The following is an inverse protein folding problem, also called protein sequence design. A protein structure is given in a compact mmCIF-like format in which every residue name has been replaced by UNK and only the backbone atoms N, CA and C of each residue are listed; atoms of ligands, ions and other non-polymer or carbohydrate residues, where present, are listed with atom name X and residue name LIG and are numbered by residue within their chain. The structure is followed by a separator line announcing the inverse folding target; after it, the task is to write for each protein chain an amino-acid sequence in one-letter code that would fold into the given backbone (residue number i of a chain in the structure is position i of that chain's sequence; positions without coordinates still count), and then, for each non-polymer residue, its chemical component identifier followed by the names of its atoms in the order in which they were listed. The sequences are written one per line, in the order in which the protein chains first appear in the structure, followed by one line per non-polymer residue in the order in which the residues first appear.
data_IF_478319334431
#
_entry.id   IF_478319334431
#
_cell.length_a   1.000
_cell.length_b   1.000
_cell.length_c   1.000
_cell.angle_alpha   90.00
_cell.angle_beta   90.00
_cell.angle_gamma   90.00
#
_symmetry.space_group_name_H-M   'P 1'
#
loop_
_entity.id
_entity.type
_entity.pdbx_description
1 polymer ?
#
# COMPACT_ATOMS: atom_id res chain seq x y z
N UNK A 1 -0.17 -37.50 -1.46
CA UNK A 1 -1.57 -37.11 -2.01
C UNK A 1 -2.23 -36.03 -1.25
N UNK A 2 -2.26 -35.86 0.12
CA UNK A 2 -3.04 -34.88 0.74
C UNK A 2 -2.13 -33.46 0.35
N UNK A 3 -1.01 -33.04 0.16
CA UNK A 3 -0.11 -32.03 0.53
C UNK A 3 -0.65 -31.62 -0.81
N UNK A 4 -0.25 -31.85 -2.11
CA UNK A 4 -1.06 -31.32 -3.35
C UNK A 4 -2.63 -31.48 -3.67
N UNK A 5 -2.74 -31.61 -3.10
CA UNK A 5 -4.77 -31.54 -2.89
C UNK A 5 -4.88 -29.92 -1.94
N UNK A 6 -4.42 -30.04 -0.86
CA UNK A 6 -4.45 -28.37 -0.39
C UNK A 6 -3.12 -27.25 -0.72
N UNK A 7 -2.74 -27.69 -1.53
CA UNK A 7 -2.04 -26.33 -2.46
C UNK A 7 -2.96 -26.11 -3.74
N UNK A 8 -3.38 -26.99 -4.33
CA UNK A 8 -4.43 -27.12 -5.49
C UNK A 8 -5.84 -26.34 -4.91
N UNK A 9 -6.25 -26.48 -3.65
CA UNK A 9 -6.97 -25.90 -2.81
C UNK A 9 -6.93 -24.16 -2.78
N UNK A 10 -6.08 -24.25 -2.15
CA UNK A 10 -5.41 -22.88 -1.98
C UNK A 10 -4.80 -21.98 -2.84
N UNK A 11 -4.57 -22.52 -3.73
CA UNK A 11 -3.97 -21.85 -5.17
C UNK A 11 -5.14 -21.27 -6.08
N UNK A 12 -6.64 -22.27 -5.98
CA UNK A 12 -8.01 -21.71 -6.14
C UNK A 12 -8.89 -20.56 -5.31
N UNK A 13 -8.35 -20.62 -4.15
CA UNK A 13 -9.16 -19.37 -3.66
C UNK A 13 -8.26 -18.60 -3.67
N UNK A 14 -7.24 -18.50 -4.30
CA UNK A 14 -6.57 -16.71 -5.06
C UNK A 14 -6.91 -16.73 -5.85
N UNK A 15 -8.06 -17.23 -7.26
CA UNK A 15 -8.42 -17.41 -8.30
C UNK A 15 -8.92 -15.78 -8.36
N UNK A 16 -10.02 -15.33 -7.73
CA UNK A 16 -10.96 -14.36 -7.30
C UNK A 16 -10.13 -12.44 -7.11
N UNK A 17 -9.07 -12.41 -6.41
CA UNK A 17 -7.78 -12.07 -6.23
C UNK A 17 -6.79 -11.60 -7.79
N UNK A 18 -6.63 -12.77 -8.19
CA UNK A 18 -5.67 -12.86 -9.30
C UNK A 18 -6.82 -12.67 -10.38
N UNK A 19 -8.06 -12.76 -10.80
CA UNK A 19 -8.98 -12.14 -11.65
C UNK A 19 -9.00 -10.80 -11.60
N UNK A 20 -9.59 -10.29 -10.66
CA UNK A 20 -9.45 -8.79 -9.93
C UNK A 20 -8.66 -8.19 -10.61
N UNK A 21 -7.19 -8.40 -10.37
CA UNK A 21 -6.44 -7.40 -10.42
C UNK A 21 -5.57 -7.54 -12.18
N UNK A 22 -6.27 -8.73 -12.71
CA UNK A 22 -6.05 -8.59 -14.52
C UNK A 22 -7.32 -8.06 -15.05
N UNK A 23 -8.04 -7.43 -14.45
CA UNK A 23 -9.22 -6.52 -14.99
C UNK A 23 -9.18 -5.65 -15.66
N UNK A 24 -7.85 -4.84 -14.98
CA UNK A 24 -7.30 -3.53 -15.56
C UNK A 24 -6.84 -3.89 -16.83
N UNK A 25 -5.59 -4.92 -16.43
CA UNK A 25 -5.41 -5.15 -17.98
C UNK A 25 -6.49 -5.84 -19.26
N UNK A 26 -7.05 -6.77 -19.05
CA UNK A 26 -8.63 -6.94 -19.59
C UNK A 26 -9.21 -5.62 -20.69
N UNK A 27 -9.57 -5.04 -19.12
CA UNK A 27 -10.26 -3.61 -19.79
C UNK A 27 -9.01 -2.49 -20.45
N UNK A 28 -7.88 -2.07 -20.11
CA UNK A 28 -7.14 -1.28 -21.71
C UNK A 28 -7.13 -2.60 -22.93
N UNK A 29 -6.84 -3.40 -22.79
CA UNK A 29 -7.10 -4.18 -24.06
C UNK A 29 -8.31 -4.70 -24.95
N UNK A 30 -9.50 -4.98 -24.14
CA UNK A 30 -10.74 -5.38 -24.44
C UNK A 30 -11.98 -4.19 -24.61
N UNK A 31 -12.07 -3.62 -23.76
CA UNK A 31 -12.80 -2.23 -23.22
C UNK A 31 -12.11 -0.86 -23.29
N UNK A 32 -11.11 -0.66 -24.21
CA UNK A 32 -10.74 0.96 -24.57
C UNK A 32 -10.47 1.51 -22.94
N UNK A 33 -10.14 0.94 -21.80
CA UNK A 33 -9.66 1.78 -21.01
C UNK A 33 -8.66 2.44 -20.83
N UNK A 34 -8.80 3.97 -20.32
CA UNK A 34 -7.85 4.70 -20.47
C UNK A 34 -6.80 4.19 -19.19
N UNK A 35 -5.61 4.59 -19.77
CA UNK A 35 -4.35 3.52 -18.70
C UNK A 35 -4.04 4.60 -18.00
N UNK A 36 -4.35 5.87 -17.93
CA UNK A 36 -3.80 6.34 -16.51
C UNK A 36 -5.08 6.57 -15.99
N UNK A 37 -6.09 5.66 -16.03
CA UNK A 37 -7.39 6.04 -15.17
C UNK A 37 -6.73 5.06 -14.33
N UNK A 38 -6.65 3.79 -14.73
CA UNK A 38 -6.31 2.54 -14.49
C UNK A 38 -5.26 3.16 -13.17
N UNK A 39 -4.38 3.10 -13.75
CA UNK A 39 -2.95 3.84 -13.41
C UNK A 39 -3.55 4.81 -11.81
N UNK A 40 -4.27 5.74 -12.07
CA UNK A 40 -4.69 6.65 -11.51
C UNK A 40 -5.49 5.31 -10.01
N UNK A 41 -6.28 4.94 -10.18
CA UNK A 41 -7.13 3.90 -8.74
C UNK A 41 -5.85 2.95 -8.41
N UNK A 42 -5.38 2.50 -9.02
CA UNK A 42 -3.98 2.09 -8.00
C UNK A 42 -3.31 2.84 -7.06
N UNK A 43 -2.96 3.87 -7.48
CA UNK A 43 -2.26 5.63 -6.89
C UNK A 43 -3.52 5.98 -5.65
N UNK A 44 -4.85 5.97 -5.89
CA UNK A 44 -6.16 6.24 -5.48
C UNK A 44 -6.15 5.34 -3.79
N UNK A 45 -5.86 3.45 -4.34
CA UNK A 45 -5.90 2.59 -3.14
C UNK A 45 -4.95 3.32 -2.27
N UNK A 46 -3.32 3.30 -2.82
CA UNK A 46 -2.66 3.77 -1.72
C UNK A 46 -3.02 4.79 -1.04
N UNK A 47 -3.18 6.00 -1.75
CA UNK A 47 -3.78 7.36 -0.71
C UNK A 47 -5.03 6.82 -0.04
N UNK A 48 -5.70 6.30 -0.03
CA UNK A 48 -6.81 5.74 0.75
C UNK A 48 -6.62 5.26 1.95
N UNK A 49 -5.69 3.88 1.44
CA UNK A 49 -5.68 3.26 2.55
C UNK A 49 -4.49 3.77 3.93
N UNK A 50 -3.84 4.63 3.21
CA UNK A 50 -2.74 5.44 4.11
C UNK A 50 -3.87 6.26 4.84
N UNK A 51 -4.84 6.84 3.92
CA UNK A 51 -5.62 8.05 4.72
C UNK A 51 -6.48 7.25 5.86
N UNK A 52 -7.00 6.56 5.76
CA UNK A 52 -7.86 5.10 6.69
C UNK A 52 -6.96 4.72 7.85
N UNK A 53 -5.83 4.33 7.51
CA UNK A 53 -5.30 3.76 8.58
C UNK A 53 -4.43 4.51 8.97
N UNK A 54 -4.08 5.49 8.64
CA UNK A 54 -3.73 7.07 9.02
C UNK A 54 -4.80 7.81 10.43
N UNK A 55 -5.55 7.88 10.21
CA UNK A 55 -6.69 7.99 11.04
C UNK A 55 -6.94 7.20 12.12
N UNK A 56 -6.90 5.66 11.87
CA UNK A 56 -7.20 4.57 12.84
C UNK A 56 -6.26 4.28 13.74
N UNK A 57 -5.38 5.07 13.23
CA UNK A 57 -3.70 4.68 14.14
C UNK A 57 -4.03 6.29 14.87
N UNK A 58 -5.07 7.03 15.18
CA UNK A 58 -4.85 7.62 16.58
C UNK A 58 -6.13 7.26 17.34
N UNK A 59 -6.60 6.21 17.52
CA UNK A 59 -7.21 5.79 18.29
C UNK A 59 -6.76 4.07 18.58
N UNK A 60 -5.54 3.91 18.76
CA UNK A 60 -4.46 2.82 18.69
C UNK A 60 -4.16 2.99 20.01
N UNK A 61 -5.14 2.11 20.72
CA UNK A 61 -4.51 2.75 23.15
C UNK A 61 -3.18 1.74 22.71
N UNK A 62 -2.51 0.83 22.71
CA UNK A 62 -1.19 0.45 23.02
C UNK A 62 0.41 1.21 22.95
N UNK A 63 1.13 1.40 23.55
CA UNK A 63 2.32 1.89 23.38
C UNK A 63 2.76 1.61 22.42
N UNK A 64 3.89 2.13 21.61
CA UNK A 64 5.03 1.44 21.09
C UNK A 64 6.26 1.23 20.94
N UNK A 65 6.59 0.03 20.49
CA UNK A 65 7.73 -0.35 21.03
C UNK A 65 8.27 -0.92 19.72
N UNK A 66 9.58 -0.59 19.92
CA UNK A 66 10.38 -0.14 18.17
C UNK A 66 11.29 -1.45 18.80
N UNK A 67 11.88 -2.40 19.54
CA UNK A 67 13.03 -3.21 19.87
C UNK A 67 12.07 -4.08 19.09
N UNK A 68 12.97 -4.67 18.06
CA UNK A 68 13.46 -5.64 17.55
C UNK A 68 12.33 -5.68 15.34
N UNK A 69 12.07 -4.37 15.53
CA UNK A 69 11.16 -4.49 14.64
C UNK A 69 11.91 -4.25 13.37
N UNK A 70 11.50 -4.65 12.17
CA UNK A 70 11.84 -4.31 10.89
C UNK A 70 11.86 -3.57 9.72
N UNK A 71 10.83 -2.41 10.21
CA UNK A 71 10.65 -1.38 9.53
C UNK A 71 10.35 -0.01 10.69
N UNK A 72 11.18 0.64 10.11
CA UNK A 72 11.11 2.25 10.93
C UNK A 72 9.64 3.04 10.34
N UNK A 73 9.09 4.00 10.71
CA UNK A 73 8.22 4.91 10.47
C UNK A 73 8.87 6.39 9.95
N UNK A 74 8.63 7.14 9.52
CA UNK A 74 9.67 8.53 9.17
C UNK A 74 9.48 9.02 10.31
N UNK A 75 10.43 9.49 10.67
CA UNK A 75 10.42 10.69 12.01
C UNK A 75 10.66 9.65 13.45
N UNK A 76 10.52 8.21 13.30
CA UNK A 76 10.87 7.31 14.39
C UNK A 76 11.85 6.62 14.34
N UNK A 77 12.93 6.44 15.23
CA UNK A 77 14.03 5.44 15.42
C UNK A 77 14.41 5.57 17.00
N UNK A 78 14.38 4.16 17.29
CA UNK A 78 15.27 3.93 18.85
C UNK A 78 16.31 5.32 19.57
N UNK A 79 16.56 6.08 18.38
CA UNK A 79 17.65 7.13 18.95
C UNK A 79 16.59 8.57 19.30
N UNK A 80 15.49 8.97 18.24
CA UNK A 80 14.72 10.10 17.75
C UNK A 80 13.13 10.07 18.70
N UNK A 81 12.81 8.94 18.85
CA UNK A 81 11.78 8.79 19.81
C UNK A 81 12.17 8.04 21.06
N UNK A 82 12.03 8.93 22.13
CA UNK A 82 12.87 8.58 24.01
C UNK A 82 11.54 7.39 24.15
N UNK A 83 12.02 6.51 24.58
CA UNK A 83 10.85 5.25 25.17
C UNK A 83 10.04 5.94 26.27
N UNK A 84 10.74 6.96 26.76
CA UNK A 84 9.66 8.15 28.23
C UNK A 84 8.44 8.35 27.55
N UNK A 85 7.84 8.38 26.08
CA UNK A 85 7.10 9.41 25.78
C UNK A 85 5.99 8.13 25.41
N UNK A 86 6.23 7.19 25.11
CA UNK A 86 5.41 5.91 25.05
C UNK A 86 5.43 5.44 25.84
N UNK A 87 5.79 5.45 27.27
CA UNK A 87 5.74 4.84 28.29
C UNK A 87 4.94 5.65 29.23
N UNK A 88 4.88 7.14 29.16
CA UNK A 88 3.82 7.65 29.68
C UNK A 88 2.44 6.99 29.58
N UNK A 89 1.56 7.32 30.92
CA UNK A 89 0.08 7.14 30.96
C UNK A 89 -0.54 7.08 30.06
N UNK A 90 -1.65 7.01 28.98
CA UNK A 90 -1.95 7.22 28.07
C UNK A 90 -3.43 8.39 28.84
N UNK A 91 -3.33 9.47 27.78
CA UNK A 91 -4.04 11.14 27.94
C UNK A 91 -5.32 10.77 27.06
N UNK A 92 -6.18 9.71 27.45
CA UNK A 92 -7.14 9.72 26.08
C UNK A 92 -7.88 11.02 25.75
N UNK A 93 -8.42 11.16 24.66
CA UNK A 93 -9.07 12.75 24.35
C UNK A 93 -10.64 11.58 24.20
N UNK A 94 -11.93 12.42 24.95
CA UNK A 94 -13.15 11.24 24.93
C UNK A 94 -13.62 12.14 23.72
N UNK A 95 -14.40 11.31 22.67
CA UNK A 95 -14.87 11.95 21.67
C UNK A 95 -16.26 11.88 21.87
N UNK A 96 -17.43 12.71 21.55
CA UNK A 96 -18.73 12.45 21.50
C UNK A 96 -19.33 10.85 20.94
N UNK A 97 -20.22 10.38 21.25
CA UNK A 97 -20.74 9.67 20.23
C UNK A 97 -20.09 8.15 20.98
N UNK A 98 -20.19 6.97 19.85
CA UNK A 98 -20.37 5.30 19.94
C UNK A 98 -18.32 5.40 19.44
N UNK A 99 -17.29 6.57 19.54
CA UNK A 99 -16.37 6.34 19.02
C UNK A 99 -15.37 6.28 20.24
N UNK A 100 -14.12 5.31 19.69
CA UNK A 100 -13.17 5.40 21.05
C UNK A 100 -12.47 6.71 21.17
N UNK A 101 -12.05 6.66 22.58
CA UNK A 101 -10.79 7.30 22.26
C UNK A 101 -9.82 7.83 21.59
N UNK A 102 -9.79 8.93 21.20
CA UNK A 102 -8.33 9.70 20.58
C UNK A 102 -7.19 9.73 21.50
N UNK A 103 -5.93 8.79 21.01
CA UNK A 103 -4.83 9.66 21.29
C UNK A 103 -3.65 10.54 21.28
N UNK A 104 -3.95 11.78 21.32
CA UNK A 104 -2.60 13.09 21.11
C UNK A 104 -1.52 12.43 21.07
N UNK A 105 -0.77 11.13 21.93
CA UNK A 105 0.34 11.25 21.43
C UNK A 105 0.84 10.61 19.88
N UNK A 106 -0.17 10.25 19.63
CA UNK A 106 -0.20 9.40 18.20
C UNK A 106 -0.37 10.75 16.86
N UNK A 107 -0.68 11.59 17.52
CA UNK A 107 -0.84 12.36 15.96
C UNK A 107 0.65 12.86 15.57
N UNK A 108 1.82 12.95 16.19
CA UNK A 108 3.02 13.09 15.43
C UNK A 108 3.52 12.19 14.57
N UNK A 109 3.39 10.85 15.15
CA UNK A 109 3.32 9.73 14.22
C UNK A 109 2.84 9.65 12.74
N UNK A 110 1.33 10.12 12.87
CA UNK A 110 0.62 9.99 11.85
C UNK A 110 0.48 11.15 11.20
N UNK A 111 1.19 12.38 11.92
CA UNK A 111 1.26 13.46 10.87
C UNK A 111 2.57 13.32 9.97
N UNK A 112 3.48 12.81 10.55
CA UNK A 112 4.70 13.04 9.60
C UNK A 112 4.16 11.47 8.59
N UNK A 113 3.96 10.52 8.99
CA UNK A 113 3.46 9.34 8.03
C UNK A 113 2.49 9.85 6.63
N UNK A 114 1.98 10.97 6.79
CA UNK A 114 0.71 11.95 5.94
C UNK A 114 1.89 13.00 5.33
N UNK A 115 2.69 13.48 5.95
CA UNK A 115 4.17 14.32 4.93
C UNK A 115 4.74 13.53 3.84
N UNK A 116 5.33 12.15 4.51
CA UNK A 116 5.91 11.58 3.50
C UNK A 116 5.46 10.81 2.57
N UNK A 117 4.13 9.79 3.41
CA UNK A 117 3.08 9.05 2.59
C UNK A 117 2.74 9.69 1.55
N UNK A 118 2.09 11.04 1.59
CA UNK A 118 1.18 11.77 0.42
C UNK A 118 2.13 12.90 -0.13
N UNK A 119 3.37 13.14 0.74
CA UNK A 119 4.28 13.52 -0.07
C UNK A 119 5.04 12.72 -1.35
N UNK A 120 5.38 11.27 -0.94
CA UNK A 120 5.56 10.55 -2.37
C UNK A 120 4.53 10.36 -3.43
N UNK A 121 3.36 10.54 -2.78
CA UNK A 121 1.97 10.09 -3.70
C UNK A 121 1.89 11.41 -4.69
N UNK A 122 2.25 12.21 -4.32
CA UNK A 122 1.94 13.64 -5.08
C UNK A 122 3.24 14.09 -5.78
N UNK A 123 4.33 12.73 -5.08
CA UNK A 123 5.88 13.57 -6.27
C UNK A 123 5.56 13.05 -7.78
N UNK A 124 4.83 11.88 -8.34
CA UNK A 124 4.05 12.11 -9.81
C UNK A 124 3.58 13.19 -10.18
N UNK A 125 2.65 13.58 -9.59
CA UNK A 125 1.38 14.68 -10.06
C UNK A 125 2.95 16.48 -10.07
N UNK A 126 3.86 16.48 -9.49
CA UNK A 126 4.06 17.58 -9.13
C UNK A 126 5.79 17.30 -10.29
N UNK A 127 5.59 16.55 -10.55
CA UNK A 127 6.67 15.99 -11.90
C UNK A 127 5.88 16.54 -13.64
N UNK A 128 4.38 15.80 -13.08
CA UNK A 128 4.04 15.61 -13.86
C UNK A 128 1.88 15.71 -14.12
N UNK A 129 2.19 17.51 -14.57
CA UNK A 129 0.92 17.89 -13.90
C UNK A 129 -0.51 17.66 -14.32
N UNK A 130 -0.03 17.40 -16.21
CA UNK A 130 -0.68 17.00 -16.70
C UNK A 130 -1.66 16.07 -16.71
N UNK A 131 -1.48 14.74 -15.84
CA UNK A 131 -1.88 13.59 -15.09
C UNK A 131 -3.08 13.80 -14.13
N UNK A 132 -2.92 14.72 -13.88
CA UNK A 132 -4.08 15.12 -13.15
C UNK A 132 -5.49 15.22 -13.77
N UNK A 133 -5.18 16.63 -14.98
CA UNK A 133 -6.15 16.73 -16.02
C UNK A 133 -6.54 15.25 -16.67
N UNK A 134 -5.68 14.81 -17.02
CA UNK A 134 -5.98 12.93 -17.56
C UNK A 134 -6.89 12.38 -16.77
N UNK A 135 -6.35 12.41 -15.16
CA UNK A 135 -7.41 11.42 -14.28
C UNK A 135 -8.35 11.78 -14.21
N UNK A 136 -8.84 13.20 -14.10
CA UNK A 136 -9.76 13.72 -13.48
C UNK A 136 -11.53 13.69 -14.42
N UNK A 137 -11.51 12.08 -14.68
CA UNK A 137 -13.10 11.59 -14.89
C UNK A 137 -13.85 11.48 -13.61
N UNK A 138 -15.54 11.79 -14.14
CA UNK A 138 -16.75 11.30 -13.41
C UNK A 138 -16.18 10.19 -12.53
N UNK A 139 -15.90 9.04 -13.25
CA UNK A 139 -15.96 7.73 -13.37
C UNK A 139 -14.97 7.04 -12.39
N UNK A 140 -13.63 8.36 -12.33
CA UNK A 140 -12.76 7.71 -11.13
C UNK A 140 -12.90 8.69 -10.12
N UNK A 141 -13.55 9.91 -9.91
CA UNK A 141 -14.47 10.35 -8.79
C UNK A 141 -15.41 9.48 -8.02
N UNK A 142 -16.23 8.72 -8.90
CA UNK A 142 -17.02 8.09 -7.76
C UNK A 142 -16.29 6.67 -7.35
N UNK A 143 -15.37 6.25 -8.09
CA UNK A 143 -14.46 5.37 -7.89
C UNK A 143 -13.50 5.60 -6.51
N UNK A 144 -13.04 6.65 -6.28
CA UNK A 144 -12.22 7.13 -5.51
C UNK A 144 -13.55 7.25 -4.26
N UNK A 145 -14.68 7.60 -4.40
CA UNK A 145 -15.86 7.61 -3.51
C UNK A 145 -15.45 6.00 -2.72
N UNK A 146 -16.40 5.41 -3.95
CA UNK A 146 -16.36 4.06 -2.98
C UNK A 146 -15.62 3.24 -2.56
N UNK A 147 -14.23 3.52 -2.90
CA UNK A 147 -13.00 3.11 -2.23
C UNK A 147 -13.17 3.33 -0.96
N UNK A 148 -13.18 5.00 -0.68
CA UNK A 148 -12.83 5.34 0.44
C UNK A 148 -13.86 4.91 1.42
N UNK A 149 -15.25 4.91 0.87
CA UNK A 149 -16.58 4.05 1.63
C UNK A 149 -16.11 2.62 2.25
N UNK A 150 -15.54 2.04 1.09
CA UNK A 150 -15.20 0.35 1.47
C UNK A 150 -14.42 0.38 2.56
N UNK A 151 -13.00 1.04 2.17
CA UNK A 151 -12.26 1.13 3.52
C UNK A 151 -12.37 1.81 4.82
N UNK A 152 -13.40 2.45 5.13
CA UNK A 152 -14.09 2.89 6.34
C UNK A 152 -15.41 1.82 6.85
N UNK A 153 -16.17 1.10 6.01
CA UNK A 153 -16.94 0.21 6.14
C UNK A 153 -16.27 -0.82 7.05
N UNK A 154 -14.60 -1.35 5.99
CA UNK A 154 -14.04 -2.26 6.55
C UNK A 154 -13.26 -2.06 7.77
N UNK A 155 -12.49 -0.67 7.88
CA UNK A 155 -12.11 -0.22 9.38
C UNK A 155 -13.34 -0.40 10.59
N UNK A 156 -14.62 0.15 10.23
CA UNK A 156 -15.28 0.18 10.96
C UNK A 156 -15.99 -1.31 11.59
N UNK A 157 -15.72 -2.40 10.82
CA UNK A 157 -16.26 -3.42 10.93
C UNK A 157 -14.82 -4.37 11.82
N UNK A 158 -13.72 -4.55 11.38
CA UNK A 158 -12.99 -4.82 11.69
C UNK A 158 -11.85 -4.12 13.05
N UNK A 159 -11.63 -3.12 12.49
CA UNK A 159 -10.74 -2.47 13.34
C UNK A 159 -11.66 -1.48 14.49
N UNK A 160 -12.95 -1.39 14.67
CA UNK A 160 -13.62 -0.91 15.44
C UNK A 160 -14.78 -2.14 16.36
N UNK A 161 -15.05 -2.56 15.61
CA UNK A 161 -15.91 -3.30 16.08
C UNK A 161 -15.40 -5.16 16.29
N UNK A 162 -14.11 -5.63 16.08
CA UNK A 162 -13.52 -6.11 17.02
C UNK A 162 -12.51 -5.96 18.00
N UNK A 163 -12.15 -4.21 18.64
CA UNK A 163 -11.60 -3.78 19.50
C UNK A 163 -10.30 -3.67 19.19
N UNK A 164 -9.73 -4.26 17.96
CA UNK A 164 -8.54 -4.28 17.57
C UNK A 164 -7.39 -2.81 18.00
N UNK A 165 -8.53 -2.06 18.37
CA UNK A 165 -7.48 -0.56 18.60
C UNK A 165 -7.26 -0.73 20.06
N UNK A 166 -7.40 -1.96 20.62
CA UNK A 166 -6.79 -2.07 22.01
C UNK A 166 -6.16 -2.55 21.78
N UNK A 167 -4.97 -3.46 21.19
CA UNK A 167 -4.61 -4.80 20.60
C UNK A 167 -3.01 -4.01 20.15
N UNK A 168 -3.51 -2.95 18.89
CA UNK A 168 -2.55 -2.49 18.36
C UNK A 168 -2.26 -1.05 18.91
N UNK A 169 -0.19 -0.71 18.35
CA UNK A 169 -0.09 0.43 18.69
C UNK A 169 -0.23 1.12 17.17
N UNK A 170 -0.08 2.53 17.98
CA UNK A 170 -0.27 3.56 16.15
C UNK A 170 1.01 3.28 15.36
N UNK A 171 2.42 2.79 15.69
CA UNK A 171 2.82 2.22 14.48
C UNK A 171 2.81 0.79 13.79
N UNK A 172 2.10 -0.28 14.66
CA UNK A 172 1.32 -1.39 13.43
C UNK A 172 0.66 -0.77 13.05
N UNK A 173 -0.40 0.04 13.06
CA UNK A 173 -1.40 0.38 12.51
C UNK A 173 -1.03 0.76 11.01
N UNK A 174 0.02 1.90 11.46
CA UNK A 174 0.77 2.83 9.97
C UNK A 174 1.57 1.96 9.21
N UNK A 175 1.96 0.71 10.08
CA UNK A 175 3.28 -0.13 8.94
C UNK A 175 2.36 -1.14 8.04
N UNK A 176 1.26 -1.05 8.10
CA UNK A 176 0.28 -1.84 7.25
C UNK A 176 0.22 -1.03 5.41
N UNK A 177 0.02 -0.05 5.36
CA UNK A 177 0.01 1.07 4.73
C UNK A 177 1.86 1.37 4.41
N UNK A 178 2.57 1.44 5.41
CA UNK A 178 4.00 2.02 5.42
C UNK A 178 4.42 1.01 4.43
N UNK A 179 4.54 -0.22 4.63
CA UNK A 179 5.23 -1.32 4.13
C UNK A 179 4.43 -1.42 2.71
N UNK A 180 3.63 -1.25 2.66
CA UNK A 180 3.07 -1.20 1.29
C UNK A 180 3.39 0.15 0.25
N UNK A 181 3.56 1.09 0.97
CA UNK A 181 4.45 2.15 -0.06
C UNK A 181 5.85 1.99 -0.20
N UNK A 182 6.53 1.55 1.10
CA UNK A 182 8.12 1.02 0.90
C UNK A 182 8.32 -0.03 0.17
N UNK A 183 7.18 -0.49 -0.50
CA UNK A 183 7.51 -1.77 -1.62
C UNK A 183 7.51 -1.03 -2.77
N UNK A 184 6.14 -0.59 -2.72
CA UNK A 184 6.05 0.12 -4.10
C UNK A 184 7.28 1.57 -4.60
N UNK A 185 7.78 2.10 -3.63
CA UNK A 185 8.77 3.37 -4.04
C UNK A 185 9.84 2.03 -4.22
N UNK A 186 10.28 1.07 -3.61
CA UNK A 186 11.68 0.49 -4.18
C UNK A 186 11.22 -0.38 -5.18
N UNK A 187 10.19 -0.81 -5.47
CA UNK A 187 9.74 -1.57 -6.64
C UNK A 187 9.77 -0.88 -7.82
N UNK A 188 9.07 0.31 -8.21
CA UNK A 188 9.24 1.30 -9.06
C UNK A 188 10.70 1.73 -9.32
N UNK A 189 11.06 2.10 -8.10
CA UNK A 189 12.67 2.51 -8.43
C UNK A 189 13.90 1.44 -8.97
N UNK A 190 13.39 0.06 -8.92
CA UNK A 190 14.17 -0.83 -9.25
C UNK A 190 13.71 -0.87 -10.69
N UNK A 191 12.23 -1.54 -11.31
CA UNK A 191 11.65 -1.08 -12.62
C UNK A 191 12.40 -0.15 -13.15
N UNK A 192 12.04 1.31 -12.66
CA UNK A 192 12.87 2.42 -13.72
C UNK A 192 14.25 2.19 -13.73
N UNK A 193 15.46 1.95 -12.71
CA UNK A 193 16.61 1.89 -13.01
C UNK A 193 16.87 0.86 -14.38
N UNK A 194 16.20 -0.61 -13.52
CA UNK A 194 16.59 -1.60 -15.18
C UNK A 194 15.89 -1.07 -16.38
N UNK A 195 14.82 -0.03 -16.61
CA UNK A 195 13.88 0.63 -18.26
C UNK A 195 15.41 1.69 -18.22
N UNK A 196 16.23 2.33 -17.78
CA UNK A 196 17.28 3.52 -18.33
C UNK A 196 18.41 2.83 -18.25
N UNK A 197 18.48 1.39 -17.50
CA UNK A 197 20.00 -0.04 -18.56
C UNK A 197 19.75 -0.01 -19.95
N UNK A 198 18.06 -0.57 -19.91
CA UNK A 198 17.72 -1.45 -21.14
C UNK A 198 17.83 -0.11 -22.30
N UNK A 199 17.66 1.41 -21.59
CA UNK A 199 16.98 1.91 -22.93
C UNK A 199 18.93 2.64 -23.67
N UNK A 200 19.96 2.33 -22.16
CA UNK A 200 21.17 2.69 -22.46
C UNK A 200 21.79 1.74 -23.39
N UNK A 201 21.29 -0.03 -23.35
CA UNK A 201 22.03 -1.05 -24.11
C UNK A 201 21.98 -1.07 -25.43
N UNK A 202 19.96 -0.39 -25.64
CA UNK A 202 19.85 -0.04 -26.95
C UNK A 202 20.53 1.10 -27.62
N UNK A 203 20.46 2.20 -26.94
CA UNK A 203 21.06 3.03 -27.54
C UNK A 203 22.87 2.62 -27.97
N UNK A 204 23.44 1.65 -27.51
CA UNK A 204 24.39 1.40 -27.08
C UNK A 204 25.12 0.34 -28.72
N UNK A 205 23.55 -0.52 -28.57
CA UNK A 205 23.78 -1.87 -29.61
C UNK A 205 23.01 -1.17 -30.80
N UNK A 206 22.30 0.33 -31.16
CA UNK A 206 21.71 0.61 -32.29
C UNK A 206 22.43 1.11 -32.89
N UNK A 207 23.19 0.27 -34.32
CA UNK A 207 22.96 1.16 -35.30
C UNK A 207 22.43 2.26 -36.18
N UNK A 208 22.54 3.64 -35.64
CA UNK A 208 21.60 4.65 -36.04
C UNK A 208 19.97 4.64 -36.26
N UNK A 209 19.60 3.70 -36.52
CA UNK A 209 17.71 3.21 -36.35
C UNK A 209 17.55 3.41 -34.87
N UNK A 210 16.98 4.12 -34.80
CA UNK A 210 16.11 4.44 -33.85
C UNK A 210 14.72 3.60 -33.21
N UNK A 211 14.82 3.01 -32.39
CA UNK A 211 13.40 2.07 -31.99
C UNK A 211 12.80 3.20 -31.43
N UNK A 212 11.55 2.82 -32.65
CA UNK A 212 10.37 4.33 -31.72
C UNK A 212 9.77 2.75 -31.67
N UNK A 213 9.23 2.86 -30.17
CA UNK A 213 8.01 2.49 -29.48
C UNK A 213 7.20 2.83 -29.36
N UNK A 214 6.15 2.59 -29.46
CA UNK A 214 4.54 3.43 -29.48
C UNK A 214 4.57 4.12 -28.27
N UNK A 215 3.58 4.93 -28.03
CA UNK A 215 3.21 5.34 -26.39
C UNK A 215 2.10 4.20 -26.12
N UNK A 216 1.33 3.79 -26.72
CA UNK A 216 0.40 2.85 -25.97
C UNK A 216 1.35 1.57 -25.79
N UNK A 217 2.60 0.99 -26.37
CA UNK A 217 3.12 -0.15 -25.93
C UNK A 217 3.77 0.16 -24.93
N UNK A 218 4.44 1.29 -24.50
CA UNK A 218 5.03 1.79 -23.21
C UNK A 218 4.17 1.78 -22.00
N UNK A 219 2.88 2.55 -22.59
CA UNK A 219 1.85 2.76 -21.44
C UNK A 219 1.50 1.67 -20.95
N UNK A 220 1.30 0.37 -21.79
CA UNK A 220 0.34 -1.12 -21.70
C UNK A 220 1.73 -1.75 -20.69
N UNK A 221 2.61 -1.37 -20.92
CA UNK A 221 3.91 -1.96 -20.41
C UNK A 221 4.00 -1.49 -18.87
N UNK A 222 4.17 -0.37 -18.65
CA UNK A 222 3.72 0.04 -17.36
C UNK A 222 2.89 -0.12 -16.56
N UNK A 223 1.66 -0.11 -17.14
CA UNK A 223 0.18 -0.52 -15.97
C UNK A 223 0.64 -1.51 -15.77
N UNK A 224 1.36 -2.94 -16.47
CA UNK A 224 1.37 -4.44 -16.44
C UNK A 224 2.40 -4.65 -15.91
N UNK A 225 3.43 -3.85 -15.27
CA UNK A 225 4.48 -3.85 -14.38
C UNK A 225 3.90 -3.40 -13.09
N UNK A 226 3.12 -2.54 -13.23
CA UNK A 226 2.08 -1.86 -11.58
C UNK A 226 1.32 -2.97 -11.20
N UNK A 227 0.74 -3.72 -12.42
CA UNK A 227 -0.58 -4.58 -11.88
C UNK A 227 0.26 -5.64 -11.05
N UNK A 228 1.54 -6.37 -12.00
CA UNK A 228 2.47 -7.29 -11.38
C UNK A 228 3.06 -6.95 -10.23
N UNK A 229 3.65 -5.98 -9.81
CA UNK A 229 4.06 -5.46 -8.57
C UNK A 229 2.59 -5.46 -7.59
N UNK A 230 1.56 -5.17 -7.31
CA UNK A 230 0.49 -5.51 -6.81
C UNK A 230 0.06 -6.54 -6.48
N UNK A 231 0.06 -7.87 -7.64
CA UNK A 231 -0.14 -9.28 -7.67
C UNK A 231 0.76 -9.73 -6.78
N UNK A 232 1.86 -9.22 -7.03
CA UNK A 232 2.83 -9.89 -5.83
C UNK A 232 2.56 -9.90 -4.61
N UNK A 233 2.10 -8.43 -4.08
CA UNK A 233 1.74 -8.21 -2.76
C UNK A 233 1.15 -8.87 -2.16
N UNK A 234 -0.05 -8.98 -2.96
CA UNK A 234 -1.74 -9.76 -2.57
C UNK A 234 -1.06 -11.31 -2.29
N UNK A 235 -0.47 -12.08 -3.14
CA UNK A 235 -0.16 -12.84 -3.34
C UNK A 235 0.95 -13.29 -2.02
N UNK A 236 1.92 -12.22 -1.65
CA UNK A 236 2.17 -12.70 -0.72
C UNK A 236 2.15 -12.59 0.85
N UNK A 237 0.87 -11.86 0.37
CA UNK A 237 -0.41 -11.81 2.16
C UNK A 237 -0.99 -12.75 2.22
N UNK A 238 -1.64 -13.38 0.61
CA UNK A 238 -2.63 -14.61 0.88
C UNK A 238 -1.94 -15.75 1.33
N UNK A 239 -0.56 -15.81 1.29
CA UNK A 239 0.00 -16.93 1.11
C UNK A 239 0.34 -16.98 3.12
N UNK A 240 0.90 -15.71 3.46
CA UNK A 240 0.90 -15.41 4.90
C UNK A 240 -0.24 -16.32 6.15
N UNK A 241 -1.20 -15.65 5.43
CA UNK A 241 -2.80 -15.85 6.51
C UNK A 241 -2.81 -17.38 6.02
N UNK A 242 -2.57 -18.35 4.73
CA UNK A 242 -3.11 -19.40 4.86
C UNK A 242 -1.95 -20.76 4.82
N UNK A 243 -0.69 -20.55 4.61
CA UNK A 243 0.10 -21.17 5.10
C UNK A 243 0.92 -21.06 6.62
N UNK A 244 0.55 -21.86 7.90
CA UNK A 244 1.17 -21.75 8.87
C UNK A 244 2.70 -21.63 8.88
N UNK A 245 3.53 -22.24 7.99
CA UNK A 245 4.64 -22.45 8.11
C UNK A 245 5.64 -21.11 7.09
N UNK A 246 4.90 -19.77 6.79
CA UNK A 246 5.35 -18.93 5.75
C UNK A 246 6.19 -17.88 6.01
N UNK A 247 7.30 -17.42 5.81
CA UNK A 247 8.36 -17.14 6.70
C UNK A 247 8.82 -15.97 5.29
N UNK A 248 9.78 -15.02 5.81
CA UNK A 248 9.93 -14.65 4.51
C UNK A 248 9.46 -12.96 4.17
N UNK A 249 9.43 -13.38 2.85
CA UNK A 249 8.49 -11.70 1.80
C UNK A 249 7.47 -12.00 2.40
N UNK A 250 7.07 -13.62 2.56
CA UNK A 250 5.64 -13.76 2.56
C UNK A 250 4.71 -12.84 4.01
N UNK A 251 5.84 -13.34 4.83
CA UNK A 251 5.27 -12.71 6.15
C UNK A 251 5.74 -10.60 6.03
N UNK A 252 6.61 -10.53 5.37
CA UNK A 252 6.72 -9.08 5.25
C UNK A 252 6.01 -8.16 5.28
N UNK A 253 4.44 -8.33 4.81
CA UNK A 253 3.48 -7.44 4.47
C UNK A 253 2.64 -7.38 5.76
N UNK A 254 2.78 -8.54 6.57
CA UNK A 254 2.11 -7.66 7.86
C UNK A 254 2.62 -7.18 9.03
N UNK A 255 1.75 -6.27 9.67
CA UNK A 255 2.50 -6.08 10.82
C UNK A 255 3.28 -6.46 12.00
N UNK A 256 4.43 -5.79 12.51
CA UNK A 256 5.44 -6.52 13.32
C UNK A 256 4.96 -6.61 14.53
N UNK A 257 4.54 -8.04 15.25
CA UNK A 257 3.94 -7.26 16.76
C UNK A 257 5.86 -7.74 17.43
N UNK A 258 6.11 -6.79 18.15
CA UNK A 258 7.47 -7.09 18.64
C UNK A 258 7.45 -7.91 20.20
N UNK A 259 6.24 -8.48 20.64
CA UNK A 259 5.65 -9.21 21.93
C UNK A 259 5.44 -10.64 21.43
N UNK A 260 5.58 -11.09 20.14
CA UNK A 260 5.82 -12.53 19.41
C UNK A 260 7.17 -13.04 19.55
#
# INVERSE_FOLDING_TARGET
MSARRNETLGTLAFAPTLLSNLLPVVGIVALDWRIVEVLATYWLELGTTLLVYGVAALFARRPVVLDGRTLFLPGVSNDTERHEKWDRAPNPVELPGPLPPVYPRNARLVRLSFVWGFGFLAFPLYAEPKLIADALSPALVLTALAMVASHVDQLRREFFGERRYEEMSAHMVLEVPGRLLFFVICYLALVGACGIVLALLAVGVADSNTVVVPAFETELAATTVVVVGMLLVEWSRFRAEHDPESSGFATWFLPDDPRE
#
